data_IF_327296939249
#
_entry.id   IF_327296939249
#
_cell.length_a   1.000
_cell.length_b   1.000
_cell.length_c   1.000
_cell.angle_alpha   90.00
_cell.angle_beta   90.00
_cell.angle_gamma   90.00
#
_symmetry.space_group_name_H-M   'P 1'
#
loop_
_entity.id
_entity.type
_entity.pdbx_description
1 polymer ?
#
# COMPACT_ATOMS: atom_id res chain seq x y z
N UNK A 1 9.95 -53.90 -76.46
CA UNK A 1 9.82 -55.53 -75.56
C UNK A 1 10.44 -55.44 -74.06
N UNK A 2 9.41 -56.25 -73.67
CA UNK A 2 9.15 -56.43 -72.30
C UNK A 2 9.80 -56.82 -71.25
N UNK A 3 10.69 -55.98 -69.69
CA UNK A 3 11.47 -56.49 -69.05
C UNK A 3 10.51 -56.58 -67.95
N UNK A 4 10.67 -57.83 -67.49
CA UNK A 4 9.47 -58.80 -66.58
C UNK A 4 10.38 -58.47 -65.12
N UNK A 5 9.67 -57.60 -64.60
CA UNK A 5 9.96 -58.06 -62.85
C UNK A 5 9.82 -59.32 -62.30
N UNK A 6 11.30 -59.35 -62.15
CA UNK A 6 11.12 -60.65 -61.05
C UNK A 6 10.66 -60.55 -59.31
N UNK A 7 9.82 -61.34 -59.08
CA UNK A 7 8.85 -61.14 -58.08
C UNK A 7 9.79 -62.24 -57.06
N UNK A 8 10.17 -61.98 -55.69
CA UNK A 8 10.52 -62.69 -54.88
C UNK A 8 9.75 -63.33 -54.12
N UNK A 9 9.67 -64.57 -54.14
CA UNK A 9 8.89 -65.87 -52.90
C UNK A 9 9.48 -65.47 -52.04
N UNK A 10 9.12 -65.51 -50.71
CA UNK A 10 9.35 -65.18 -49.55
C UNK A 10 8.92 -67.03 -49.00
N UNK A 11 9.58 -67.76 -48.63
CA UNK A 11 9.32 -68.81 -48.15
C UNK A 11 8.27 -68.62 -46.82
N UNK A 12 7.06 -69.38 -46.74
CA UNK A 12 6.79 -69.02 -45.00
C UNK A 12 7.35 -70.44 -44.62
N UNK A 13 8.00 -70.64 -43.29
CA UNK A 13 8.38 -71.14 -42.06
C UNK A 13 7.25 -71.08 -41.31
N UNK A 14 6.40 -72.18 -41.14
CA UNK A 14 5.48 -72.74 -40.44
C UNK A 14 6.02 -72.83 -39.13
N UNK A 15 6.62 -71.94 -37.87
CA UNK A 15 6.39 -72.32 -36.33
C UNK A 15 5.72 -72.40 -35.57
N UNK A 16 5.41 -73.50 -34.58
CA UNK A 16 3.97 -73.70 -33.78
C UNK A 16 3.74 -72.42 -33.21
N UNK A 17 2.38 -72.45 -32.77
CA UNK A 17 1.39 -71.66 -31.86
C UNK A 17 2.08 -71.98 -30.70
N UNK A 18 2.58 -70.82 -30.05
CA UNK A 18 2.96 -70.85 -28.36
C UNK A 18 1.81 -70.40 -27.58
N UNK A 19 1.00 -70.99 -27.03
CA UNK A 19 0.23 -70.72 -26.05
C UNK A 19 0.27 -69.01 -25.44
N UNK A 20 -1.02 -68.46 -25.54
CA UNK A 20 -0.75 -66.74 -24.80
C UNK A 20 -0.25 -67.11 -23.21
N UNK A 21 0.75 -66.86 -22.86
CA UNK A 21 1.55 -66.64 -21.66
C UNK A 21 0.03 -65.82 -20.73
N UNK A 22 -0.25 -66.39 -20.12
CA UNK A 22 -1.63 -65.97 -19.08
C UNK A 22 -0.51 -65.28 -18.03
N UNK A 23 -0.64 -63.67 -18.32
CA UNK A 23 -0.34 -62.57 -17.22
C UNK A 23 -1.02 -63.06 -15.84
N UNK A 24 0.44 -63.00 -14.93
CA UNK A 24 0.25 -63.75 -13.53
C UNK A 24 -0.77 -62.49 -13.52
N UNK A 25 -2.46 -62.35 -13.18
CA UNK A 25 -2.85 -60.76 -12.29
C UNK A 25 -2.60 -60.96 -11.10
N UNK A 26 -1.46 -60.32 -10.37
CA UNK A 26 -1.40 -59.80 -8.85
C UNK A 26 -0.18 -58.93 -8.57
N UNK A 27 -0.06 -58.16 -9.39
CA UNK A 27 -0.18 -56.90 -9.38
C UNK A 27 -1.06 -55.86 -8.85
N UNK A 28 -2.07 -55.08 -7.24
CA UNK A 28 -2.79 -54.48 -6.86
C UNK A 28 -3.01 -53.52 -8.34
N UNK A 29 -3.93 -53.52 -8.80
CA UNK A 29 -3.90 -52.24 -9.52
C UNK A 29 -3.78 -51.13 -8.89
N UNK A 30 -2.98 -50.44 -9.19
CA UNK A 30 -2.03 -49.02 -7.92
C UNK A 30 -3.42 -48.06 -7.94
N UNK A 31 -3.61 -47.90 -6.86
CA UNK A 31 -4.69 -47.40 -6.26
C UNK A 31 -4.66 -46.11 -7.07
N UNK A 32 -6.00 -45.44 -7.78
CA UNK A 32 -5.82 -44.38 -8.00
C UNK A 32 -6.10 -43.39 -7.00
N UNK A 33 -5.15 -42.79 -6.95
CA UNK A 33 -4.31 -41.72 -6.48
C UNK A 33 -5.70 -41.05 -6.07
N UNK A 34 -6.43 -40.71 -5.06
CA UNK A 34 -7.87 -39.98 -4.94
C UNK A 34 -7.17 -38.42 -4.51
N UNK A 35 -8.03 -37.74 -5.54
CA UNK A 35 -8.08 -36.29 -5.29
C UNK A 35 -8.93 -35.83 -3.69
N UNK A 36 -8.23 -35.79 -3.03
CA UNK A 36 -8.90 -36.05 -1.41
C UNK A 36 -9.10 -34.10 -1.40
N UNK A 37 -8.33 -32.93 -1.62
CA UNK A 37 -8.38 -31.51 -1.27
C UNK A 37 -8.83 -30.83 -2.73
N UNK A 38 -10.88 -31.19 -2.46
CA UNK A 38 -11.28 -30.60 -3.76
C UNK A 38 -11.33 -29.16 -3.44
N UNK A 39 -10.42 -28.24 -3.72
CA UNK A 39 -10.59 -26.87 -3.79
C UNK A 39 -10.67 -26.09 -4.97
N UNK A 40 -11.89 -24.94 -5.47
CA UNK A 40 -11.78 -24.26 -6.77
C UNK A 40 -11.87 -22.96 -6.03
N UNK A 41 -11.33 -21.93 -6.81
CA UNK A 41 -11.08 -20.45 -6.88
C UNK A 41 -11.75 -19.98 -7.35
N UNK A 42 -13.14 -19.04 -7.16
CA UNK A 42 -13.40 -18.12 -8.30
C UNK A 42 -12.84 -16.86 -8.38
N UNK A 43 -12.20 -16.78 -9.05
CA UNK A 43 -11.24 -15.25 -9.51
C UNK A 43 -12.36 -14.70 -10.70
N UNK A 44 -12.29 -13.24 -10.04
CA UNK A 44 -13.08 -12.36 -11.09
C UNK A 44 -13.22 -11.02 -10.60
N UNK A 45 -14.11 -10.12 -10.84
CA UNK A 45 -13.62 -8.30 -10.99
C UNK A 45 -15.07 -8.06 -11.01
N UNK A 46 -14.87 -6.88 -10.06
CA UNK A 46 -16.08 -5.73 -10.28
C UNK A 46 -15.92 -4.71 -11.63
N UNK A 47 -16.71 -4.64 -12.18
CA UNK A 47 -16.98 -3.01 -13.34
C UNK A 47 -16.10 -1.92 -12.68
N UNK A 48 -14.54 -1.41 -13.37
CA UNK A 48 -13.81 -0.35 -12.80
C UNK A 48 -12.78 -1.16 -12.84
N UNK A 49 -12.30 -1.92 -13.25
CA UNK A 49 -10.84 -2.43 -13.36
C UNK A 49 -9.97 -1.18 -14.21
N UNK A 50 -8.66 -0.98 -13.28
CA UNK A 50 -7.37 -0.32 -14.43
C UNK A 50 -7.13 -1.55 -15.18
N UNK A 51 -6.39 -1.24 -16.40
CA UNK A 51 -5.39 -2.39 -17.38
C UNK A 51 -4.63 -3.12 -16.75
N UNK A 52 -4.21 -2.28 -15.68
CA UNK A 52 -2.90 -2.87 -14.72
C UNK A 52 -3.26 -3.75 -13.92
N UNK A 53 -4.89 -3.69 -13.51
CA UNK A 53 -5.12 -4.66 -12.39
C UNK A 53 -6.10 -5.72 -13.40
N UNK A 54 -6.75 -5.80 -14.45
CA UNK A 54 -6.83 -6.91 -15.68
C UNK A 54 -5.41 -8.15 -15.82
N UNK A 55 -4.50 -7.32 -15.97
CA UNK A 55 -3.19 -8.12 -16.18
C UNK A 55 -3.04 -8.75 -14.96
N UNK A 56 -2.75 -8.13 -13.69
CA UNK A 56 -2.58 -8.31 -12.12
C UNK A 56 -3.75 -10.11 -12.29
N UNK A 57 -5.09 -10.13 -12.53
CA UNK A 57 -5.86 -10.83 -12.57
C UNK A 57 -5.45 -12.04 -13.43
N UNK A 58 -5.08 -11.37 -14.73
CA UNK A 58 -5.19 -12.80 -15.77
C UNK A 58 -3.63 -13.62 -15.28
N UNK A 59 -2.83 -13.02 -14.47
CA UNK A 59 -1.46 -13.10 -14.01
C UNK A 59 -1.85 -14.29 -12.74
N UNK A 60 -2.62 -13.87 -11.78
CA UNK A 60 -3.54 -15.32 -10.50
C UNK A 60 -4.20 -16.24 -11.73
N UNK A 61 -5.01 -16.21 -12.39
CA UNK A 61 -5.49 -17.29 -13.61
C UNK A 61 -4.35 -18.12 -13.70
N UNK A 62 -3.43 -17.43 -14.25
CA UNK A 62 -1.90 -18.40 -14.99
C UNK A 62 -1.57 -19.27 -14.09
N UNK A 63 -1.50 -18.54 -12.71
CA UNK A 63 -0.59 -19.43 -11.83
C UNK A 63 -1.58 -20.18 -10.79
N UNK A 64 -2.78 -20.27 -10.50
CA UNK A 64 -3.72 -20.96 -10.06
C UNK A 64 -4.40 -21.91 -11.05
N UNK A 65 -4.27 -23.41 -10.93
CA UNK A 65 -4.76 -24.37 -11.95
C UNK A 65 -6.05 -24.75 -11.63
N UNK A 66 -6.61 -24.05 -10.55
CA UNK A 66 -7.92 -24.93 -9.78
C UNK A 66 -8.69 -23.48 -9.71
N UNK A 67 -8.59 -22.34 -10.81
CA UNK A 67 -8.80 -21.26 -10.96
C UNK A 67 -9.76 -21.43 -11.57
N UNK A 68 -11.54 -20.78 -11.55
CA UNK A 68 -12.71 -20.69 -11.84
C UNK A 68 -12.96 -19.25 -12.69
N UNK A 69 -13.02 -18.98 -13.55
CA UNK A 69 -13.46 -17.49 -14.44
C UNK A 69 -15.05 -17.15 -14.30
N UNK A 70 -15.46 -15.83 -14.06
CA UNK A 70 -16.35 -15.42 -13.55
C UNK A 70 -16.47 -13.96 -14.83
N UNK A 71 -17.61 -14.19 -15.47
CA UNK A 71 -17.56 -12.20 -15.47
C UNK A 71 -17.57 -11.09 -15.18
N UNK A 72 -17.41 -9.88 -15.16
CA UNK A 72 -17.44 -9.17 -14.65
C UNK A 72 -19.05 -8.77 -13.93
N UNK A 73 -18.75 -8.51 -12.65
CA UNK A 73 -20.12 -8.44 -11.95
C UNK A 73 -20.62 -6.74 -11.68
N UNK A 74 -21.59 -6.08 -11.86
CA UNK A 74 -21.89 -5.20 -11.65
C UNK A 74 -21.32 -4.88 -10.03
N UNK A 75 -21.27 -3.54 -9.69
CA UNK A 75 -21.50 -2.33 -8.56
C UNK A 75 -22.55 -2.55 -7.53
N UNK A 76 -23.30 -3.57 -7.16
CA UNK A 76 -24.20 -3.58 -6.22
C UNK A 76 -23.85 -3.41 -4.89
N UNK A 77 -24.94 -2.38 -4.08
CA UNK A 77 -24.75 -2.27 -2.81
C UNK A 77 -24.31 -3.70 -1.65
N UNK A 78 -24.53 -4.99 -2.55
CA UNK A 78 -24.64 -6.26 -1.33
C UNK A 78 -23.53 -6.92 -2.13
N UNK A 79 -22.22 -7.74 -1.52
CA UNK A 79 -21.68 -8.58 -1.79
C UNK A 79 -22.29 -9.83 -1.84
N UNK A 80 -23.28 -10.07 -1.02
CA UNK A 80 -23.71 -11.24 -1.16
C UNK A 80 -24.13 -12.44 -2.41
N UNK A 81 -24.11 -11.81 -3.44
CA UNK A 81 -24.62 -12.07 -4.57
C UNK A 81 -23.18 -12.75 -4.85
N UNK A 82 -22.05 -12.31 -4.22
CA UNK A 82 -20.90 -13.52 -4.87
C UNK A 82 -20.81 -15.32 -4.15
N UNK A 83 -21.74 -14.72 -3.06
CA UNK A 83 -21.72 -16.53 -2.63
C UNK A 83 -22.84 -17.01 -3.42
N UNK A 84 -23.93 -16.35 -4.24
CA UNK A 84 -24.95 -17.41 -5.31
C UNK A 84 -23.89 -17.52 -6.95
N UNK A 85 -23.02 -16.87 -7.02
CA UNK A 85 -22.34 -16.97 -7.80
C UNK A 85 -21.19 -18.33 -7.60
N UNK A 86 -20.71 -18.20 -6.52
CA UNK A 86 -19.49 -19.57 -6.47
C UNK A 86 -20.45 -20.54 -5.96
N UNK A 87 -21.63 -20.57 -5.88
CA UNK A 87 -22.28 -21.87 -6.06
C UNK A 87 -23.23 -22.21 -6.89
N UNK A 88 -23.49 -21.78 -7.75
CA UNK A 88 -23.58 -21.57 -9.40
C UNK A 88 -22.33 -22.58 -10.02
N UNK A 89 -21.06 -22.18 -9.50
CA UNK A 89 -19.93 -22.94 -10.34
C UNK A 89 -19.40 -23.96 -9.61
N UNK A 90 -19.85 -24.36 -8.02
CA UNK A 90 -19.00 -25.21 -6.93
C UNK A 90 -17.80 -24.57 -6.43
N UNK A 91 -17.92 -23.36 -6.21
CA UNK A 91 -16.52 -22.69 -5.69
C UNK A 91 -16.67 -22.82 -4.37
N UNK A 92 -15.58 -23.35 -3.71
CA UNK A 92 -15.65 -22.89 -1.91
C UNK A 92 -14.59 -21.87 -1.41
N UNK A 93 -13.92 -21.43 -2.64
CA UNK A 93 -13.11 -19.65 -2.30
C UNK A 93 -12.99 -18.96 -3.27
N UNK A 94 -13.08 -17.73 -3.51
CA UNK A 94 -13.56 -16.72 -3.69
C UNK A 94 -12.43 -15.31 -4.22
N UNK A 95 -11.75 -14.64 -5.08
CA UNK A 95 -11.03 -13.45 -4.90
C UNK A 95 -11.62 -12.60 -5.86
N UNK A 96 -12.17 -11.66 -5.18
CA UNK A 96 -12.71 -10.64 -6.06
C UNK A 96 -12.07 -9.32 -5.75
N UNK A 97 -12.21 -8.77 -7.41
CA UNK A 97 -11.01 -7.58 -7.48
C UNK A 97 -12.44 -6.45 -7.63
N UNK A 98 -12.11 -5.52 -6.55
CA UNK A 98 -13.20 -4.46 -6.51
C UNK A 98 -12.45 -3.08 -6.80
N UNK A 99 -12.28 -2.75 -7.89
CA UNK A 99 -11.67 -1.46 -8.36
C UNK A 99 -12.57 -0.31 -8.81
N UNK A 100 -11.78 0.66 -7.33
CA UNK A 100 -12.80 2.09 -7.52
C UNK A 100 -11.83 3.02 -7.91
N UNK A 101 -12.85 3.93 -8.80
CA UNK A 101 -12.69 5.00 -9.63
C UNK A 101 -11.45 4.69 -10.89
N UNK A 102 -11.50 3.80 -11.22
CA UNK A 102 -10.57 3.03 -11.91
C UNK A 102 -9.03 3.32 -11.59
N UNK A 103 -8.61 3.61 -10.20
CA UNK A 103 -7.70 3.92 -9.81
C UNK A 103 -7.13 3.00 -9.08
N UNK A 104 -8.44 2.85 -7.41
CA UNK A 104 -7.94 2.26 -6.05
C UNK A 104 -8.59 0.58 -6.62
N UNK A 105 -7.35 -0.35 -6.36
CA UNK A 105 -7.74 -1.65 -6.26
C UNK A 105 -8.02 -2.62 -5.15
N UNK A 106 -9.10 -3.04 -4.79
CA UNK A 106 -9.09 -3.65 -3.81
C UNK A 106 -9.40 -5.19 -3.86
N UNK A 107 -8.75 -5.88 -2.86
CA UNK A 107 -8.81 -7.57 -3.29
C UNK A 107 -9.89 -7.99 -1.68
N UNK A 108 -10.49 -8.82 -2.52
CA UNK A 108 -11.56 -9.52 -1.08
C UNK A 108 -11.13 -11.17 -1.77
N UNK A 109 -10.64 -11.89 -0.39
CA UNK A 109 -10.22 -13.30 0.10
C UNK A 109 -11.82 -13.66 1.04
N UNK A 110 -12.55 -14.68 0.06
CA UNK A 110 -13.55 -15.03 0.89
C UNK A 110 -13.35 -16.63 0.85
N UNK A 111 -13.86 -17.20 1.92
CA UNK A 111 -14.34 -18.73 2.22
C UNK A 111 -15.65 -18.71 2.17
N UNK A 112 -16.25 -19.31 1.21
CA UNK A 112 -17.53 -19.47 0.92
C UNK A 112 -18.54 -21.26 1.05
N UNK A 113 -19.30 -21.11 1.61
CA UNK A 113 -20.68 -19.83 1.81
C UNK A 113 -20.33 -19.15 3.44
N UNK A 114 -19.44 -19.73 4.23
CA UNK A 114 -19.49 -20.00 5.78
C UNK A 114 -18.67 -18.57 6.28
N UNK A 115 -17.29 -18.34 5.48
CA UNK A 115 -16.46 -17.15 5.67
C UNK A 115 -15.40 -17.81 6.31
N UNK A 116 -14.32 -17.45 6.82
CA UNK A 116 -14.24 -15.87 6.89
C UNK A 116 -13.79 -14.88 5.55
N UNK A 117 -14.09 -13.76 5.36
CA UNK A 117 -13.27 -13.09 4.37
C UNK A 117 -12.56 -11.71 4.71
N UNK A 118 -11.45 -11.22 4.08
CA UNK A 118 -10.73 -10.37 4.25
C UNK A 118 -11.21 -9.60 3.09
N UNK A 119 -10.79 -8.08 3.75
CA UNK A 119 -10.97 -7.35 2.29
C UNK A 119 -9.07 -6.59 2.51
N UNK A 120 -8.47 -6.49 1.92
CA UNK A 120 -7.31 -5.50 1.08
C UNK A 120 -7.27 -4.43 0.54
N UNK A 121 -6.35 -3.83 0.78
CA UNK A 121 -6.13 -2.31 -0.37
C UNK A 121 -4.43 -2.89 -1.23
N UNK A 122 -4.93 -3.41 -2.37
CA UNK A 122 -3.22 -3.67 -3.09
C UNK A 122 -2.94 -2.20 -3.60
N UNK A 123 -1.48 -2.36 -3.20
CA UNK A 123 -0.35 -1.16 -3.54
C UNK A 123 0.40 -2.20 -4.03
N UNK A 124 1.20 -1.06 -5.32
CA UNK A 124 2.73 -1.62 -5.66
C UNK A 124 2.33 -2.82 -6.45
N UNK A 125 1.39 -2.34 -7.91
CA UNK A 125 1.14 -3.76 -8.21
C UNK A 125 2.13 -3.70 -9.62
N UNK A 126 3.02 -4.92 -9.82
CA UNK A 126 3.69 -4.88 -11.00
C UNK A 126 3.75 -6.54 -11.29
N UNK A 127 3.22 -6.61 -12.99
CA UNK A 127 2.61 -7.63 -13.77
C UNK A 127 3.65 -8.74 -14.18
N UNK A 128 3.23 -9.98 -14.16
CA UNK A 128 4.76 -10.87 -15.01
C UNK A 128 4.80 -10.33 -16.14
N UNK A 129 4.60 -9.28 -16.87
CA UNK A 129 4.81 -8.68 -18.35
C UNK A 129 5.79 -7.60 -18.38
N UNK A 130 6.26 -7.44 -16.73
CA UNK A 130 7.21 -6.34 -16.75
C UNK A 130 9.06 -6.34 -16.96
N UNK A 131 9.43 -5.97 -17.27
CA UNK A 131 10.91 -6.08 -18.11
C UNK A 131 11.87 -6.59 -17.05
N UNK A 132 11.32 -6.09 -15.55
CA UNK A 132 12.61 -6.95 -14.55
C UNK A 132 12.68 -8.02 -14.26
N UNK A 133 11.33 -9.20 -14.48
CA UNK A 133 10.88 -10.21 -13.80
C UNK A 133 11.33 -11.16 -15.49
N UNK A 134 12.35 -11.95 -15.06
CA UNK A 134 13.26 -12.87 -15.78
C UNK A 134 13.17 -13.92 -15.46
N UNK A 135 12.47 -14.65 -14.75
CA UNK A 135 11.92 -15.89 -14.07
C UNK A 135 10.80 -16.19 -14.91
N UNK A 136 10.64 -17.83 -15.18
CA UNK A 136 9.59 -18.64 -15.42
C UNK A 136 8.67 -19.36 -14.93
N UNK A 137 7.96 -19.74 -14.93
CA UNK A 137 7.52 -21.14 -14.28
C UNK A 137 6.48 -21.87 -15.14
N UNK A 138 6.27 -23.18 -15.05
CA UNK A 138 5.65 -24.14 -15.55
C UNK A 138 4.51 -24.13 -15.34
N UNK A 139 3.50 -23.92 -15.80
CA UNK A 139 1.52 -23.53 -15.83
C UNK A 139 0.83 -24.69 -14.85
N UNK A 140 0.19 -24.36 -14.01
CA UNK A 140 -0.48 -25.55 -13.03
C UNK A 140 1.06 -26.00 -12.35
N UNK A 141 2.36 -26.06 -12.35
CA UNK A 141 3.01 -26.24 -11.30
C UNK A 141 2.60 -26.17 -9.55
N UNK A 142 2.65 -27.23 -8.70
CA UNK A 142 2.33 -26.97 -7.04
C UNK A 142 3.36 -25.84 -6.89
N UNK A 143 2.99 -24.84 -6.66
CA UNK A 143 4.11 -23.56 -5.76
C UNK A 143 4.25 -24.32 -4.24
N UNK A 144 5.30 -24.22 -3.35
CA UNK A 144 5.80 -23.82 -2.26
C UNK A 144 5.19 -22.61 -1.88
N UNK A 145 4.64 -22.73 -0.53
CA UNK A 145 4.29 -21.35 0.08
C UNK A 145 5.20 -21.00 1.69
N UNK A 146 5.87 -20.05 1.47
CA UNK A 146 6.85 -19.54 2.19
C UNK A 146 6.16 -18.06 2.89
N UNK A 147 6.15 -18.50 4.47
CA UNK A 147 5.26 -17.59 5.32
C UNK A 147 6.31 -16.93 6.46
N UNK A 148 6.04 -15.57 6.37
CA UNK A 148 7.18 -15.08 7.57
C UNK A 148 6.55 -15.15 9.20
N UNK A 149 7.65 -15.27 9.63
CA UNK A 149 7.57 -15.32 11.43
C UNK A 149 6.10 -14.51 11.85
N UNK A 150 5.68 -13.91 11.68
CA UNK A 150 4.84 -12.85 12.19
C UNK A 150 3.74 -13.07 11.74
N UNK A 151 3.18 -14.23 10.74
CA UNK A 151 2.19 -15.08 10.60
C UNK A 151 1.50 -15.98 11.78
N UNK A 152 2.63 -16.29 12.44
CA UNK A 152 2.17 -17.32 13.77
C UNK A 152 2.32 -16.09 14.93
N UNK A 153 2.77 -15.18 15.04
CA UNK A 153 3.10 -14.23 16.42
C UNK A 153 1.48 -13.76 16.30
N UNK A 154 0.78 -13.34 15.55
CA UNK A 154 -0.22 -12.21 15.52
C UNK A 154 -1.31 -13.28 15.01
N UNK A 155 -2.43 -12.82 16.11
CA UNK A 155 -3.60 -14.06 15.61
C UNK A 155 -4.53 -14.06 14.61
N UNK A 156 -4.71 -12.53 14.21
CA UNK A 156 -5.01 -11.80 12.76
C UNK A 156 -4.35 -12.14 11.66
N UNK A 157 -3.12 -12.27 11.99
CA UNK A 157 -2.32 -12.91 10.76
C UNK A 157 -2.31 -14.86 10.65
N UNK A 158 -2.67 -14.69 11.33
CA UNK A 158 -2.10 -16.38 11.63
C UNK A 158 -4.00 -16.98 10.70
N UNK A 159 -4.97 -16.30 11.02
CA UNK A 159 -6.27 -16.50 10.18
C UNK A 159 -5.85 -16.16 8.71
N UNK A 160 -5.26 -15.54 8.26
CA UNK A 160 -4.99 -14.69 7.30
C UNK A 160 -4.13 -15.59 6.87
N UNK A 161 -2.64 -16.26 6.96
CA UNK A 161 -2.34 -17.05 6.91
C UNK A 161 -2.55 -18.56 6.27
N UNK A 162 -3.82 -19.42 7.38
CA UNK A 162 -4.66 -20.44 6.83
C UNK A 162 -5.59 -19.96 5.63
N UNK A 163 -6.44 -18.94 5.20
CA UNK A 163 -7.00 -18.59 4.52
C UNK A 163 -6.28 -18.12 3.08
N UNK A 164 -5.28 -17.89 3.42
CA UNK A 164 -3.98 -17.53 1.97
C UNK A 164 -3.49 -18.50 1.85
N UNK A 165 -2.81 -19.62 2.70
CA UNK A 165 -2.71 -21.25 2.34
C UNK A 165 -3.80 -21.94 1.38
N UNK A 166 -5.54 -22.05 2.21
CA UNK A 166 -6.36 -22.39 1.28
C UNK A 166 -6.39 -21.85 -0.36
N UNK A 167 -6.21 -20.72 -0.56
CA UNK A 167 -6.59 -20.08 -1.56
C UNK A 167 -5.36 -20.50 -2.84
N UNK A 168 -4.10 -20.08 -2.37
CA UNK A 168 -2.87 -19.85 -3.24
C UNK A 168 -2.11 -21.63 -3.42
N UNK A 169 -2.84 -22.04 -2.52
CA UNK A 169 -2.44 -23.78 -2.49
C UNK A 169 -2.79 -24.48 -3.63
N UNK A 170 -1.99 -25.11 -4.06
CA UNK A 170 -2.76 -25.88 -5.64
C UNK A 170 -3.20 -27.59 -4.98
N UNK A 171 -4.12 -27.57 -4.76
CA UNK A 171 -4.50 -29.46 -4.36
C UNK A 171 -3.90 -30.79 -5.05
N UNK A 172 -3.29 -31.51 -4.42
CA UNK A 172 -2.34 -32.51 -4.96
C UNK A 172 -3.42 -33.31 -5.99
N UNK A 173 -2.63 -33.92 -7.25
CA UNK A 173 -3.68 -34.11 -8.16
C UNK A 173 -5.09 -33.58 -8.56
N UNK A 174 -4.27 -32.20 -8.62
CA UNK A 174 -5.67 -31.59 -9.43
C UNK A 174 -5.32 -32.11 -11.03
N UNK A 175 -6.68 -32.08 -11.47
CA UNK A 175 -6.47 -32.31 -13.11
C UNK A 175 -6.05 -31.72 -14.08
N UNK A 176 -5.28 -30.63 -13.74
CA UNK A 176 -4.41 -29.07 -14.69
C UNK A 176 -3.47 -29.44 -13.64
N UNK A 177 -2.96 -29.78 -12.82
CA UNK A 177 -1.54 -29.88 -11.89
C UNK A 177 -0.85 -30.62 -12.65
N UNK A 178 0.47 -30.15 -12.48
CA UNK A 178 1.78 -30.52 -12.68
C UNK A 178 2.53 -31.25 -11.45
N UNK A 179 2.96 -32.39 -11.76
CA UNK A 179 3.82 -32.93 -10.77
C UNK A 179 4.73 -32.12 -9.73
N UNK A 180 5.49 -31.52 -10.56
CA UNK A 180 6.87 -30.69 -10.26
C UNK A 180 6.19 -29.87 -9.75
N UNK A 181 7.15 -29.47 -8.24
CA UNK A 181 8.12 -28.14 -8.05
C UNK A 181 8.69 -27.09 -8.53
N UNK A 182 8.45 -25.93 -8.91
CA UNK A 182 9.21 -24.80 -9.85
C UNK A 182 9.04 -23.52 -9.35
N UNK A 183 8.21 -22.99 -8.38
CA UNK A 183 8.38 -22.35 -7.91
C UNK A 183 7.46 -21.76 -6.69
N UNK A 184 7.84 -20.68 -5.86
CA UNK A 184 7.74 -20.72 -4.51
C UNK A 184 7.02 -19.01 -4.51
N UNK A 185 5.60 -18.94 -3.80
CA UNK A 185 4.84 -17.98 -3.46
C UNK A 185 5.72 -17.44 -2.06
N UNK A 186 5.88 -16.17 -1.59
CA UNK A 186 6.39 -15.83 -0.67
C UNK A 186 6.04 -14.46 -0.04
N UNK A 187 5.54 -14.34 1.25
CA UNK A 187 4.59 -13.50 1.93
C UNK A 187 5.25 -13.21 2.70
N UNK A 188 5.62 -11.78 2.93
CA UNK A 188 6.35 -10.95 4.08
C UNK A 188 5.55 -9.95 4.77
N UNK A 189 6.07 -10.10 6.04
CA UNK A 189 4.95 -9.52 6.76
C UNK A 189 5.94 -7.61 6.97
N UNK A 190 5.72 -6.66 6.44
CA UNK A 190 6.42 -5.65 6.78
C UNK A 190 5.61 -4.11 6.66
N UNK A 191 5.98 -3.72 7.74
CA UNK A 191 5.37 -1.95 7.73
C UNK A 191 3.68 -2.40 8.10
N UNK A 192 3.24 -3.52 8.72
CA UNK A 192 2.19 -4.06 8.62
C UNK A 192 1.29 -4.24 7.26
N UNK A 193 1.76 -4.35 5.97
CA UNK A 193 1.45 -5.16 5.07
C UNK A 193 2.26 -5.86 4.70
N UNK A 194 1.39 -6.85 3.83
CA UNK A 194 2.07 -8.17 3.31
C UNK A 194 2.46 -7.95 2.02
N UNK A 195 3.61 -8.17 1.87
CA UNK A 195 4.26 -8.38 0.73
C UNK A 195 4.09 -10.00 -0.20
N UNK A 196 3.94 -10.02 -1.26
CA UNK A 196 3.40 -11.01 -2.03
C UNK A 196 4.49 -11.01 -3.03
N UNK A 197 5.60 -11.81 -3.17
CA UNK A 197 6.55 -12.39 -4.38
C UNK A 197 6.20 -13.82 -4.77
N UNK A 198 6.54 -14.27 -6.10
CA UNK A 198 6.72 -15.44 -7.03
C UNK A 198 8.37 -15.44 -7.44
N UNK A 199 8.91 -16.53 -6.96
CA UNK A 199 10.03 -16.93 -7.62
C UNK A 199 9.87 -18.62 -7.84
N UNK A 200 11.08 -18.22 -9.11
CA UNK A 200 11.54 -19.64 -9.96
C UNK A 200 12.55 -20.20 -8.51
N UNK A 201 12.34 -21.92 -8.90
CA UNK A 201 13.36 -22.30 -8.07
C UNK A 201 14.82 -22.74 -9.60
N UNK A 202 15.80 -22.15 -9.50
CA UNK A 202 16.94 -22.35 -10.86
C UNK A 202 17.46 -23.60 -10.33
N UNK A 203 18.05 -23.48 -9.10
CA UNK A 203 18.87 -24.92 -9.03
C UNK A 203 18.63 -25.65 -7.78
N UNK A 204 19.18 -27.13 -7.95
CA UNK A 204 18.66 -27.68 -6.84
C UNK A 204 19.90 -27.01 -5.15
N UNK A 205 20.73 -25.88 -5.45
CA UNK A 205 21.16 -25.21 -4.41
C UNK A 205 20.72 -24.03 -4.01
N UNK A 206 19.09 -23.69 -4.41
CA UNK A 206 18.52 -23.15 -3.83
C UNK A 206 18.29 -21.70 -4.56
N UNK A 207 19.46 -21.26 -5.58
CA UNK A 207 19.09 -20.10 -6.47
C UNK A 207 17.61 -19.59 -6.91
N UNK A 208 17.12 -18.42 -6.76
CA UNK A 208 15.54 -17.91 -6.79
C UNK A 208 15.86 -16.51 -7.77
N UNK A 209 15.02 -16.84 -8.95
CA UNK A 209 14.43 -15.74 -9.65
C UNK A 209 13.06 -15.49 -9.53
N UNK A 210 13.16 -13.96 -9.51
CA UNK A 210 11.79 -13.18 -9.52
C UNK A 210 11.09 -13.38 -11.06
N UNK A 211 10.11 -14.25 -10.41
CA UNK A 211 8.91 -14.20 -11.97
C UNK A 211 7.72 -13.13 -11.82
N UNK A 212 6.92 -12.58 -10.76
CA UNK A 212 6.24 -11.80 -10.67
C UNK A 212 4.85 -12.63 -10.82
N UNK A 213 3.75 -11.75 -10.32
CA UNK A 213 3.54 -10.47 -10.21
C UNK A 213 4.10 -9.73 -8.85
N UNK A 214 4.00 -9.25 -8.35
CA UNK A 214 4.68 -8.52 -7.01
C UNK A 214 3.45 -7.61 -6.95
N UNK A 215 3.07 -7.52 -5.73
CA UNK A 215 1.96 -6.80 -4.81
C UNK A 215 2.35 -6.95 -3.61
N UNK A 216 1.84 -5.43 -3.37
CA UNK A 216 1.33 -5.70 -1.46
C UNK A 216 0.03 -5.52 -1.23
N UNK A 217 -0.29 -6.69 -0.28
CA UNK A 217 -1.72 -6.46 0.43
C UNK A 217 -1.56 -5.51 1.67
N UNK A 218 -2.41 -4.67 1.81
CA UNK A 218 -2.55 -3.67 2.94
C UNK A 218 -3.95 -4.33 3.48
N UNK A 219 -3.79 -4.88 4.86
CA UNK A 219 -5.02 -5.27 5.12
C UNK A 219 -5.66 -4.04 5.93
N UNK A 220 -6.89 -4.21 5.51
CA UNK A 220 -8.02 -2.72 5.65
C UNK A 220 -9.36 -3.89 6.93
N UNK A 221 -9.91 -5.01 6.69
CA UNK A 221 -10.79 -5.26 7.66
C UNK A 221 -10.99 -6.89 7.22
N UNK A 222 -11.31 -7.55 8.29
CA UNK A 222 -11.42 -9.17 8.19
C UNK A 222 -12.57 -9.39 9.24
N UNK A 223 -13.92 -10.07 8.58
CA UNK A 223 -15.36 -10.35 8.59
C UNK A 223 -15.41 -11.55 8.56
N UNK A 224 -16.21 -12.42 10.12
CA UNK A 224 -16.56 -13.54 10.21
C UNK A 224 -17.32 -14.01 9.17
N UNK A 225 -17.98 -13.54 8.57
CA UNK A 225 -18.69 -13.99 7.07
C UNK A 225 -18.31 -14.16 5.77
N UNK A 226 -18.69 -14.63 4.75
CA UNK A 226 -18.37 -14.53 3.18
C UNK A 226 -18.99 -13.42 2.81
N UNK A 227 -18.12 -11.63 3.00
CA UNK A 227 -19.05 -11.20 1.74
C UNK A 227 -20.07 -10.09 2.67
N UNK A 228 -19.83 -10.11 4.17
CA UNK A 228 -20.31 -9.54 5.19
C UNK A 228 -20.41 -10.12 6.57
N UNK A 229 -21.30 -9.76 7.44
CA UNK A 229 -21.51 -10.16 8.76
C UNK A 229 -20.63 -9.16 9.32
N UNK A 230 -20.32 -9.37 10.99
CA UNK A 230 -19.27 -8.62 11.64
C UNK A 230 -17.80 -8.81 11.45
N UNK A 231 -17.31 -7.16 11.66
CA UNK A 231 -15.76 -7.31 11.80
C UNK A 231 -15.22 -7.84 13.14
N UNK A 232 -14.58 -9.16 12.78
CA UNK A 232 -14.03 -9.63 13.56
C UNK A 232 -12.26 -8.52 13.84
N UNK A 233 -12.10 -8.29 12.57
CA UNK A 233 -10.64 -6.97 12.90
C UNK A 233 -10.83 -6.12 12.16
N UNK A 234 -10.02 -4.61 11.99
CA UNK A 234 -10.25 -3.50 11.65
C UNK A 234 -8.60 -3.23 11.74
N UNK A 235 -7.60 -2.63 10.98
CA UNK A 235 -6.21 -2.09 11.18
C UNK A 235 -6.57 -0.69 11.18
N UNK A 236 -5.64 -0.28 12.57
CA UNK A 236 -6.03 0.82 13.01
C UNK A 236 -5.35 1.89 12.05
N UNK A 237 -4.17 1.14 11.54
CA UNK A 237 -3.41 2.19 10.36
C UNK A 237 -3.81 2.05 9.13
N UNK A 238 -4.69 1.32 8.94
CA UNK A 238 -5.43 1.63 7.45
C UNK A 238 -6.10 3.33 7.04
N UNK A 239 -5.30 3.44 6.51
CA UNK A 239 -6.33 5.13 5.86
C UNK A 239 -6.36 4.80 4.24
N UNK A 240 -7.91 5.22 3.64
CA UNK A 240 -8.17 4.87 2.26
C UNK A 240 -7.70 5.78 1.41
N UNK A 241 -6.92 5.37 0.27
CA UNK A 241 -6.57 6.30 -1.09
C UNK A 241 -7.65 7.67 -0.49
N UNK A 242 -8.89 7.35 -0.93
CA UNK A 242 -9.79 8.74 -1.20
C UNK A 242 -9.49 9.13 0.44
N UNK A 243 -9.84 9.29 1.78
CA UNK A 243 -9.15 10.24 2.57
C UNK A 243 -7.96 10.76 2.64
N UNK A 244 -6.74 9.71 2.00
CA UNK A 244 -5.59 9.92 1.84
C UNK A 244 -5.33 11.32 0.95
N UNK A 245 -6.40 11.53 -0.08
CA UNK A 245 -6.34 12.52 -1.33
C UNK A 245 -7.10 13.59 -0.90
N UNK A 246 -7.92 13.15 0.28
CA UNK A 246 -8.63 14.78 0.72
C UNK A 246 -8.29 15.33 1.31
N UNK A 247 -7.21 14.79 2.40
CA UNK A 247 -6.35 15.32 3.23
C UNK A 247 -5.06 16.30 2.93
N UNK A 248 -4.64 15.51 1.45
CA UNK A 248 -3.63 16.27 0.64
C UNK A 248 -3.67 17.62 0.02
N UNK A 249 -5.88 17.65 -0.18
CA UNK A 249 -6.57 18.39 -0.95
C UNK A 249 -6.27 19.80 -0.16
N UNK A 250 -7.42 19.25 1.24
CA UNK A 250 -6.90 20.05 2.36
C UNK A 250 -6.52 20.68 2.91
N UNK A 251 -4.76 20.18 2.85
CA UNK A 251 -3.55 21.05 3.50
C UNK A 251 -2.92 21.83 2.09
N UNK A 252 -3.22 21.42 0.84
CA UNK A 252 -3.09 22.05 -0.29
C UNK A 252 -4.24 23.43 -0.38
N UNK A 253 -5.41 23.60 0.13
CA UNK A 253 -6.09 24.57 0.03
C UNK A 253 -5.91 25.78 1.36
N UNK A 254 -5.49 24.95 2.36
CA UNK A 254 -5.28 26.13 3.64
C UNK A 254 -3.96 26.77 3.26
N UNK A 255 -2.93 26.54 2.34
CA UNK A 255 -2.11 27.25 2.27
C UNK A 255 -2.08 28.84 1.24
N UNK A 256 -3.54 28.77 0.64
CA UNK A 256 -3.94 30.37 -0.07
C UNK A 256 -4.53 31.14 2.31
N UNK A 257 -4.97 30.63 2.58
CA UNK A 257 -5.50 30.92 3.63
C UNK A 257 -4.04 31.70 4.38
N UNK A 258 -3.25 30.53 4.52
CA UNK A 258 -1.79 30.39 5.63
C UNK A 258 -1.26 31.92 4.68
N UNK A 259 -0.89 32.12 3.34
CA UNK A 259 -0.25 33.04 3.20
C UNK A 259 -1.12 34.67 3.20
N UNK A 260 -2.25 34.47 3.16
CA UNK A 260 -3.29 36.07 3.77
C UNK A 260 -2.84 36.39 4.97
N UNK A 261 -2.72 35.38 5.96
CA UNK A 261 -2.77 35.25 7.30
C UNK A 261 -1.26 35.81 7.50
N UNK A 262 -0.10 35.23 6.49
CA UNK A 262 1.23 35.82 6.77
C UNK A 262 1.51 36.98 6.43
N UNK A 263 0.62 37.07 5.28
CA UNK A 263 0.63 38.73 4.55
C UNK A 263 0.15 39.67 5.89
N UNK A 264 -1.33 39.19 6.73
CA UNK A 264 -1.58 40.31 7.39
C UNK A 264 -0.52 40.47 9.18
N UNK A 265 -0.03 38.80 8.98
CA UNK A 265 0.74 39.24 10.55
C UNK A 265 2.11 39.78 9.52
N UNK A 266 2.89 39.55 8.84
CA UNK A 266 3.58 40.74 8.17
C UNK A 266 3.49 42.08 8.14
N UNK A 267 2.43 42.34 7.94
CA UNK A 267 2.08 43.70 7.68
C UNK A 267 1.72 44.64 9.63
N UNK A 268 0.93 43.75 10.46
CA UNK A 268 1.08 44.04 11.76
C UNK A 268 2.20 43.62 11.98
N UNK A 269 3.33 42.87 12.00
CA UNK A 269 4.76 43.17 12.57
C UNK A 269 5.96 44.40 11.92
N UNK A 270 4.94 44.93 10.26
CA UNK A 270 6.26 45.80 10.21
C UNK A 270 5.92 46.70 11.29
N UNK A 271 7.31 47.16 11.72
CA UNK A 271 7.62 48.61 12.46
C UNK A 271 7.28 49.61 11.81
N UNK A 272 6.25 50.57 12.10
CA UNK A 272 6.29 52.02 11.65
C UNK A 272 7.51 53.02 11.21
N UNK A 273 8.51 52.72 12.10
CA UNK A 273 10.32 53.09 11.81
C UNK A 273 11.02 51.75 11.31
N UNK A 274 11.78 51.58 10.34
CA UNK A 274 12.19 50.96 9.69
C UNK A 274 13.73 50.45 11.01
N UNK A 275 14.74 51.70 10.84
CA UNK A 275 15.37 51.94 11.91
C UNK A 275 15.44 52.91 12.21
N UNK A 276 15.89 53.06 13.41
CA UNK A 276 16.16 54.27 14.43
C UNK A 276 17.29 55.18 13.10
N UNK A 277 16.67 56.63 12.73
CA UNK A 277 17.26 57.27 12.14
C UNK A 277 18.57 57.66 12.86
N UNK A 278 19.82 57.72 12.44
CA UNK A 278 20.88 57.83 13.11
C UNK A 278 20.69 59.59 13.27
N UNK A 279 20.78 60.12 14.50
CA UNK A 279 20.73 61.83 14.65
C UNK A 279 21.20 62.36 13.83
N UNK A 280 22.52 61.83 13.11
CA UNK A 280 23.42 62.58 12.63
C UNK A 280 22.21 63.18 11.05
N UNK A 281 21.85 61.59 10.67
CA UNK A 281 20.91 61.72 9.41
C UNK A 281 19.85 63.02 9.33
N UNK A 282 19.38 63.27 10.40
CA UNK A 282 18.52 64.78 10.34
C UNK A 282 18.98 65.94 10.29
N UNK A 283 20.56 65.77 10.15
CA UNK A 283 21.06 67.35 9.96
C UNK A 283 20.98 67.42 8.01
N UNK A 284 20.80 66.87 7.23
CA UNK A 284 20.75 66.96 6.03
C UNK A 284 19.00 67.16 5.44
N UNK A 285 18.63 67.31 6.22
CA UNK A 285 16.52 67.23 6.05
C UNK A 285 16.44 68.76 6.03
N UNK A 286 16.09 69.76 5.03
CA UNK A 286 15.86 70.80 5.62
C UNK A 286 16.45 72.37 4.86
N UNK A 287 16.57 72.89 4.62
CA UNK A 287 17.57 74.13 4.19
C UNK A 287 19.00 74.62 5.15
N UNK A 288 20.12 74.44 4.64
CA UNK A 288 21.37 73.90 5.37
C UNK A 288 21.57 74.87 6.19
N UNK A 289 21.47 76.13 5.67
CA UNK A 289 22.05 77.34 6.29
C UNK A 289 21.32 77.85 7.95
N UNK A 290 20.08 77.52 7.90
CA UNK A 290 19.36 77.97 9.22
C UNK A 290 19.74 76.72 9.87
N UNK A 291 19.76 75.78 9.46
CA UNK A 291 19.98 74.16 10.52
C UNK A 291 21.61 74.52 10.97
N UNK A 292 22.49 75.16 9.86
CA UNK A 292 24.09 75.21 11.04
C UNK A 292 23.80 76.57 11.44
N UNK A 293 23.02 77.32 11.56
CA UNK A 293 23.13 78.46 12.66
C UNK A 293 22.72 77.78 13.72
N UNK A 294 21.50 77.29 13.66
CA UNK A 294 21.40 76.36 15.06
C UNK A 294 21.80 75.24 15.67
N UNK A 295 23.04 74.87 14.92
CA UNK A 295 23.83 73.81 15.46
C UNK A 295 25.28 74.36 15.76
N UNK A 296 25.59 75.89 15.08
CA UNK A 296 26.44 76.65 16.02
C UNK A 296 25.76 77.14 17.21
N UNK A 297 24.73 77.64 17.55
CA UNK A 297 23.80 78.22 18.90
C UNK A 297 23.83 77.29 19.74
N UNK A 298 23.57 75.76 19.46
CA UNK A 298 23.38 75.06 20.72
C UNK A 298 24.91 74.98 20.71
N UNK A 299 25.77 74.79 20.15
CA UNK A 299 27.53 74.58 20.59
C UNK A 299 28.18 75.64 21.28
N UNK A 300 27.48 77.26 21.31
CA UNK A 300 27.73 77.93 22.19
C UNK A 300 26.77 77.83 23.49
N UNK A 301 25.50 77.39 23.56
CA UNK A 301 25.15 76.85 24.88
C UNK A 301 25.56 76.01 25.15
N UNK A 302 25.67 74.83 24.95
CA UNK A 302 27.01 73.61 25.60
C UNK A 302 28.06 74.30 26.18
N UNK A 303 28.66 74.95 25.57
CA UNK A 303 30.09 75.09 25.99
C UNK A 303 29.83 75.86 27.71
N UNK A 304 28.48 76.79 27.65
CA UNK A 304 28.59 77.89 28.60
C UNK A 304 27.95 77.12 29.86
N UNK A 305 27.00 76.02 29.60
CA UNK A 305 26.79 74.70 30.27
C UNK A 305 27.74 73.92 31.08
N UNK A 306 28.74 73.10 30.09
CA UNK A 306 30.08 72.62 30.47
C UNK A 306 30.73 73.39 31.89
N UNK A 307 31.42 74.77 31.28
CA UNK A 307 31.97 75.23 32.44
C UNK A 307 31.32 75.64 33.73
N UNK A 308 29.87 75.96 33.54
CA UNK A 308 29.62 75.85 34.84
C UNK A 308 29.36 74.67 36.02
N UNK A 309 29.26 73.57 35.10
CA UNK A 309 28.65 71.97 35.74
C UNK A 309 29.97 71.26 36.15
N UNK A 310 31.11 71.32 36.13
CA UNK A 310 32.72 70.83 36.35
C UNK A 310 33.07 71.36 37.47
N UNK A 311 32.48 72.44 38.42
CA UNK A 311 32.94 73.02 39.46
C UNK A 311 32.12 71.76 40.90
N UNK A 312 31.00 70.95 40.27
CA UNK A 312 30.48 70.46 41.57
C UNK A 312 30.48 69.19 41.72
N UNK A 313 31.52 68.37 40.96
CA UNK A 313 31.33 67.08 41.05
C UNK A 313 32.58 66.33 41.59
N UNK A 314 32.91 66.21 42.94
CA UNK A 314 34.25 65.18 43.16
C UNK A 314 32.92 63.90 43.55
N UNK A 315 33.29 62.91 42.63
CA UNK A 315 33.37 61.43 43.16
C UNK A 315 32.43 60.77 44.05
N UNK A 316 31.46 59.99 43.24
CA UNK A 316 31.02 58.35 43.65
C UNK A 316 30.52 57.74 42.91
N UNK A 317 30.81 56.44 43.09
CA UNK A 317 31.12 55.18 42.42
C UNK A 317 29.81 54.67 41.37
N UNK A 318 29.61 53.62 40.24
CA UNK A 318 28.63 52.87 40.01
C UNK A 318 28.55 51.86 40.29
N UNK A 319 27.43 51.27 41.43
CA UNK A 319 27.42 50.12 41.45
C UNK A 319 26.54 49.20 39.83
N UNK A 320 26.83 48.20 39.36
CA UNK A 320 26.34 47.64 38.50
C UNK A 320 25.17 46.82 38.78
N UNK A 321 24.08 46.94 38.38
CA UNK A 321 23.04 46.27 38.77
C UNK A 321 22.95 44.68 37.05
N UNK A 322 22.93 43.55 37.41
CA UNK A 322 22.79 42.77 36.49
C UNK A 322 21.41 42.48 35.47
N UNK A 323 21.05 42.29 34.75
CA UNK A 323 20.24 41.86 33.75
C UNK A 323 18.94 40.79 34.09
N UNK A 324 17.94 41.61 34.14
CA UNK A 324 16.87 40.35 34.77
C UNK A 324 15.80 40.77 33.07
N UNK A 325 16.05 39.11 33.10
CA UNK A 325 15.42 37.96 31.79
C UNK A 325 13.60 38.31 32.19
N UNK A 326 12.85 39.04 30.92
CA UNK A 326 11.17 38.90 30.77
C UNK A 326 10.59 37.50 30.63
N UNK A 327 9.87 37.18 31.38
CA UNK A 327 8.98 36.74 31.46
C UNK A 327 8.31 36.43 30.20
N UNK A 328 7.34 35.76 29.20
CA UNK A 328 6.10 35.99 28.62
C UNK A 328 5.24 34.73 29.23
N UNK A 329 4.19 36.18 29.28
CA UNK A 329 3.01 35.63 29.86
C UNK A 329 2.33 34.95 28.79
N UNK A 330 1.55 33.90 28.78
CA UNK A 330 0.80 32.50 28.03
C UNK A 330 -0.88 33.83 28.36
N UNK A 331 -0.93 34.04 27.21
CA UNK A 331 -2.20 33.92 26.55
C UNK A 331 -3.26 33.08 27.30
N UNK A 332 -4.45 33.53 27.88
CA UNK A 332 -5.38 32.49 28.20
C UNK A 332 -6.70 32.30 27.30
N UNK A 333 -6.72 31.25 26.95
CA UNK A 333 -7.65 30.39 25.96
C UNK A 333 -9.05 30.57 26.68
N UNK A 334 -10.35 31.85 26.23
CA UNK A 334 -11.56 32.18 26.62
C UNK A 334 -12.09 31.23 25.64
N UNK A 335 -12.67 29.84 26.39
CA UNK A 335 -13.86 28.52 25.82
C UNK A 335 -15.17 29.27 25.86
N UNK A 336 -15.78 29.47 24.48
CA UNK A 336 -17.28 30.10 24.41
C UNK A 336 -17.65 28.60 24.47
N UNK A 337 -18.72 28.45 25.95
CA UNK A 337 -19.21 27.37 26.05
C UNK A 337 -20.85 28.14 25.10
N UNK A 338 -21.23 27.61 24.06
CA UNK A 338 -22.50 27.50 23.57
C UNK A 338 -23.30 26.59 23.77
N UNK A 339 -24.33 26.81 24.77
CA UNK A 339 -25.59 25.71 25.45
C UNK A 339 -26.52 25.47 24.33
N UNK A 340 -26.48 24.08 23.69
CA UNK A 340 -27.27 23.46 22.87
C UNK A 340 -28.58 23.41 23.55
N UNK A 341 -29.73 23.96 23.92
CA UNK A 341 -30.86 22.78 24.45
C UNK A 341 -31.53 22.09 23.41
N UNK A 342 -31.23 20.71 23.74
CA UNK A 342 -32.16 19.81 23.68
C UNK A 342 -33.61 19.66 23.87
N UNK A 343 -34.65 20.37 23.18
CA UNK A 343 -35.64 19.75 22.77
C UNK A 343 -36.18 18.00 23.29
N UNK A 344 -36.69 17.70 24.05
CA UNK A 344 -36.96 16.39 24.40
C UNK A 344 -38.59 16.49 23.67
N UNK A 345 -38.63 15.71 22.21
CA UNK A 345 -39.90 14.71 21.81
C UNK A 345 -39.23 13.47 21.15
#
# INVERSE_FOLDING_TARGET
MAKKTLKRKQKENVEKEDDPKKKVADEPAAKKVKWINRQRVLVFATRGINYRHRHLMEDLKKLMPHHRSECKMERTKSLQVVNEICEMKNCNKAILFEGRMKRDLYMWFANVPTGPSAKFLIENIYTMRELKMTGNCLRGSRPLLSFDEHFTTHAHYNLLKELLTQIFSVPNHHPKSQPFFDHVYTFAVLDNRIWFRNFQILTEDGALTEIGPRFVLNPVKIFSGSFGNDTLWENPNYISPAKLRQSLAKKAANKYINRVEQKMVRHANKPDLSYAVNPIDEIFKGDLVEKAMEIEEKFEMDKNENTKKLVKNKVKKIKKKPVVAKKVKKAKFVKSKKKLQKRRR
#
